data_IF_360912735432
#
_entry.id   IF_360912735432
#
_cell.length_a   1.000
_cell.length_b   1.000
_cell.length_c   1.000
_cell.angle_alpha   90.00
_cell.angle_beta   90.00
_cell.angle_gamma   90.00
#
_symmetry.space_group_name_H-M   'P 1'
#
loop_
_entity.id
_entity.type
_entity.pdbx_description
1 polymer ?
#
# COMPACT_ATOMS: atom_id res chain seq x y z
N UNK A 1 -8.52 -51.22 -9.94
CA UNK A 1 -8.54 -50.35 -10.15
C UNK A 1 -9.28 -49.49 -10.44
N UNK A 2 -9.74 -48.13 -9.69
CA UNK A 2 -10.67 -47.24 -10.56
C UNK A 2 -9.67 -46.49 -9.72
N UNK A 3 -9.61 -45.52 -10.24
CA UNK A 3 -8.25 -44.04 -9.92
C UNK A 3 -8.78 -43.06 -9.02
N UNK A 4 -8.55 -42.98 -8.26
CA UNK A 4 -9.27 -41.81 -6.99
C UNK A 4 -8.61 -40.45 -7.71
N UNK A 5 -9.79 -39.60 -8.65
CA UNK A 5 -9.81 -38.29 -8.23
C UNK A 5 -9.17 -37.50 -7.38
N UNK A 6 -8.16 -37.37 -7.24
CA UNK A 6 -7.04 -36.61 -6.31
C UNK A 6 -7.80 -34.61 -6.30
N UNK A 7 -8.78 -34.47 -5.22
CA UNK A 7 -9.48 -33.47 -5.06
C UNK A 7 -8.80 -32.17 -4.41
N UNK A 8 -8.39 -31.53 -5.42
CA UNK A 8 -7.44 -30.89 -5.42
C UNK A 8 -8.22 -29.75 -4.53
N UNK A 9 -8.41 -29.55 -2.82
CA UNK A 9 -8.92 -28.49 -1.91
C UNK A 9 -7.91 -27.16 -2.08
N UNK A 10 -8.20 -26.55 -3.42
CA UNK A 10 -7.87 -25.12 -2.99
C UNK A 10 -8.17 -24.24 -2.03
N UNK A 11 -7.07 -24.22 -0.39
CA UNK A 11 -7.74 -23.77 0.20
C UNK A 11 -8.07 -22.46 0.57
N UNK A 12 -9.38 -22.55 0.82
CA UNK A 12 -10.54 -21.42 0.91
C UNK A 12 -9.52 -20.19 1.70
N UNK A 13 -8.87 -19.17 0.95
CA UNK A 13 -8.00 -18.09 1.20
C UNK A 13 -9.38 -17.21 2.67
N UNK A 14 -8.44 -16.89 3.64
CA UNK A 14 -8.71 -16.45 4.47
C UNK A 14 -10.17 -15.24 4.56
N UNK A 15 -10.87 -15.01 5.37
CA UNK A 15 -11.46 -13.50 4.88
C UNK A 15 -10.81 -12.79 5.26
N UNK A 16 -10.16 -12.93 6.13
CA UNK A 16 -8.93 -11.66 6.52
C UNK A 16 -8.14 -11.46 5.34
N UNK A 17 -7.38 -12.49 4.89
CA UNK A 17 -6.89 -12.04 3.49
C UNK A 17 -7.43 -11.26 2.48
N UNK A 18 -8.90 -11.74 1.89
CA UNK A 18 -9.49 -10.83 1.09
C UNK A 18 -9.77 -9.80 1.36
N UNK A 19 -10.45 -9.31 2.56
CA UNK A 19 -10.27 -7.73 3.02
C UNK A 19 -9.06 -7.06 3.22
N UNK A 20 -7.85 -8.01 2.77
CA UNK A 20 -6.35 -6.90 3.47
C UNK A 20 -5.53 -6.78 1.88
N UNK A 21 -6.01 -7.88 0.90
CA UNK A 21 -5.14 -8.33 -0.15
C UNK A 21 -6.18 -9.20 -1.71
N UNK A 22 -7.16 -9.27 -1.20
CA UNK A 22 -7.93 -9.55 -2.16
C UNK A 22 -9.43 -8.61 -2.63
N UNK A 23 -10.28 -9.09 -2.68
CA UNK A 23 -11.42 -8.66 -3.83
C UNK A 23 -12.42 -7.68 -3.04
N UNK A 24 -12.43 -8.46 -1.40
CA UNK A 24 -13.53 -7.47 -0.24
C UNK A 24 -12.76 -6.23 0.59
N UNK A 25 -11.95 -5.58 0.05
CA UNK A 25 -11.72 -4.51 1.24
C UNK A 25 -12.44 -3.81 1.97
N UNK A 26 -13.89 -3.51 1.71
CA UNK A 26 -14.64 -2.91 2.44
C UNK A 26 -15.16 -3.92 3.41
N UNK A 27 -15.26 -5.00 3.43
CA UNK A 27 -15.49 -6.02 4.45
C UNK A 27 -15.58 -4.92 5.70
N UNK A 28 -16.76 -5.18 6.46
CA UNK A 28 -16.93 -4.44 7.90
C UNK A 28 -18.03 -5.45 8.74
N UNK A 29 -18.20 -5.41 9.72
CA UNK A 29 -16.80 -6.14 10.44
C UNK A 29 -16.08 -7.05 9.88
N UNK A 30 -15.32 -6.71 10.39
CA UNK A 30 -13.88 -8.15 10.00
C UNK A 30 -13.90 -9.34 11.12
N UNK A 31 -14.06 -10.14 10.83
CA UNK A 31 -13.75 -11.68 11.61
C UNK A 31 -12.37 -11.23 12.47
N UNK A 32 -12.59 -12.06 13.93
CA UNK A 32 -12.01 -12.02 14.63
C UNK A 32 -10.21 -12.92 14.66
N UNK A 33 -9.25 -11.87 14.47
CA UNK A 33 -7.99 -12.36 14.18
C UNK A 33 -7.62 -13.91 15.36
N UNK A 34 -7.19 -14.97 14.86
CA UNK A 34 -7.16 -16.30 15.36
C UNK A 34 -5.49 -16.27 15.96
N UNK A 35 -4.49 -15.97 15.23
CA UNK A 35 -3.42 -15.46 15.02
C UNK A 35 -2.71 -14.01 14.05
N UNK A 36 -1.40 -14.34 14.62
CA UNK A 36 -0.24 -13.32 14.64
C UNK A 36 -0.16 -12.87 12.88
N UNK A 37 -0.84 -13.98 11.82
CA UNK A 37 -0.55 -13.60 10.65
C UNK A 37 -1.91 -12.94 10.28
N UNK A 38 -2.92 -13.62 10.74
CA UNK A 38 -4.06 -12.95 10.62
C UNK A 38 -4.12 -11.52 11.37
N UNK A 39 -3.84 -11.21 12.74
CA UNK A 39 -3.88 -10.31 13.27
C UNK A 39 -3.20 -8.95 12.06
N UNK A 40 -1.86 -9.82 11.21
CA UNK A 40 -1.56 -8.43 10.28
C UNK A 40 -2.47 -8.51 9.26
N UNK A 41 -3.30 -9.32 8.75
CA UNK A 41 -4.47 -9.18 7.48
C UNK A 41 -5.10 -7.89 7.99
N UNK A 42 -5.57 -8.45 8.96
CA UNK A 42 -6.64 -7.58 9.76
C UNK A 42 -6.29 -6.06 10.23
N UNK A 43 -5.48 -5.73 10.44
CA UNK A 43 -4.75 -5.00 10.29
C UNK A 43 -4.42 -3.92 9.12
N UNK A 44 -3.85 -4.67 8.15
CA UNK A 44 -3.62 -4.12 6.93
C UNK A 44 -5.10 -3.35 6.52
N UNK A 45 -6.21 -4.47 6.53
CA UNK A 45 -7.80 -4.12 5.87
C UNK A 45 -8.23 -2.78 6.90
N UNK A 46 -8.28 -2.50 7.92
CA UNK A 46 -8.62 -1.81 9.10
C UNK A 46 -7.30 -0.45 8.39
N UNK A 47 -6.81 -0.30 8.59
CA UNK A 47 -5.53 0.92 7.65
C UNK A 47 -6.25 1.28 6.40
N UNK A 48 -6.45 0.15 5.48
CA UNK A 48 -6.96 -0.10 4.49
C UNK A 48 -8.21 0.95 3.97
N UNK A 49 -9.40 0.69 5.23
CA UNK A 49 -10.44 1.35 5.60
C UNK A 49 -10.36 2.74 6.33
N UNK A 50 -9.36 3.15 6.51
CA UNK A 50 -8.72 4.48 7.45
C UNK A 50 -8.99 3.92 8.96
N UNK A 51 -9.32 3.11 9.10
CA UNK A 51 -9.09 2.79 10.68
C UNK A 51 -7.94 2.89 11.55
N UNK A 52 -7.34 3.90 11.58
CA UNK A 52 -5.77 3.13 11.58
C UNK A 52 -5.75 3.28 13.70
N UNK A 53 -6.47 3.59 14.35
CA UNK A 53 -6.42 3.05 16.25
C UNK A 53 -6.96 1.71 16.01
N UNK A 54 -7.60 1.35 15.32
CA UNK A 54 -7.88 0.12 15.45
C UNK A 54 -6.39 -0.85 14.52
N UNK A 55 -6.49 -0.44 13.42
CA UNK A 55 -5.33 -1.53 13.07
C UNK A 55 -4.03 -1.14 13.92
N UNK A 56 -3.82 0.03 14.87
CA UNK A 56 -2.88 -0.21 15.67
C UNK A 56 -3.04 -1.25 16.73
N UNK A 57 -4.17 -0.94 17.74
CA UNK A 57 -4.78 -1.96 18.39
C UNK A 57 -4.53 -3.39 18.09
N UNK A 58 -4.90 -3.98 16.57
CA UNK A 58 -4.81 -5.23 16.56
C UNK A 58 -3.52 -5.77 16.29
N UNK A 59 -2.61 -4.91 15.60
CA UNK A 59 -0.31 -5.45 15.64
C UNK A 59 -0.47 -5.58 17.26
N UNK A 60 -0.82 -5.21 17.81
CA UNK A 60 -0.78 -5.29 19.03
C UNK A 60 -1.10 -6.90 20.14
N UNK A 61 -2.33 -7.48 19.18
CA UNK A 61 -3.30 -8.27 20.19
C UNK A 61 -2.24 -9.87 19.71
N UNK A 62 -1.93 -9.86 19.19
CA UNK A 62 -1.03 -11.17 18.49
C UNK A 62 0.33 -10.98 18.62
N UNK A 63 1.23 -11.42 19.34
CA UNK A 63 2.71 -10.97 18.93
C UNK A 63 3.41 -12.10 17.72
N UNK A 64 4.48 -11.96 16.76
CA UNK A 64 4.34 -12.19 15.91
C UNK A 64 5.73 -13.07 16.38
N UNK A 65 5.69 -14.71 15.88
CA UNK A 65 6.89 -15.62 16.14
C UNK A 65 7.74 -15.43 15.42
N UNK A 66 7.90 -14.89 13.73
CA UNK A 66 8.80 -14.71 13.44
C UNK A 66 9.45 -13.49 12.73
N UNK A 67 11.04 -12.89 12.77
CA UNK A 67 11.35 -11.90 12.20
C UNK A 67 10.74 -10.95 11.27
N UNK A 68 10.22 -11.77 10.08
CA UNK A 68 9.43 -11.34 9.28
C UNK A 68 8.24 -10.59 9.25
N UNK A 69 7.48 -10.96 9.97
CA UNK A 69 6.07 -10.83 10.13
C UNK A 69 6.27 -9.71 11.20
N UNK A 70 7.21 -9.91 12.00
CA UNK A 70 7.12 -8.63 12.77
C UNK A 70 7.77 -7.44 11.90
N UNK A 71 8.65 -7.45 10.95
CA UNK A 71 8.84 -6.77 10.05
C UNK A 71 7.96 -6.24 9.21
N UNK A 72 6.96 -6.82 8.86
CA UNK A 72 5.67 -6.43 8.12
C UNK A 72 4.90 -5.58 9.33
N UNK A 73 4.62 -6.40 10.24
CA UNK A 73 3.68 -5.58 11.60
C UNK A 73 4.44 -4.20 11.67
N UNK A 74 5.88 -3.77 11.24
CA UNK A 74 6.64 -2.32 11.63
C UNK A 74 6.43 -1.42 10.51
N UNK A 75 6.27 -2.48 8.89
CA UNK A 75 6.12 -1.55 7.54
C UNK A 75 4.83 -1.13 7.67
N UNK A 76 3.78 -2.57 8.04
CA UNK A 76 2.59 -1.55 7.89
C UNK A 76 2.16 0.08 8.99
N UNK A 77 2.52 -0.27 9.91
CA UNK A 77 2.74 0.53 10.63
C UNK A 77 2.91 2.19 9.94
N UNK A 78 4.38 2.16 9.61
CA UNK A 78 5.07 2.94 9.09
C UNK A 78 4.41 3.08 7.41
N UNK A 79 3.81 2.49 6.95
CA UNK A 79 2.85 3.07 5.68
C UNK A 79 1.81 3.64 6.25
N UNK A 80 1.22 3.70 6.95
CA UNK A 80 0.09 4.65 7.59
C UNK A 80 -0.35 5.90 7.98
N UNK A 81 1.16 5.89 8.75
CA UNK A 81 1.86 6.96 9.26
C UNK A 81 2.23 8.02 8.03
N UNK A 82 3.05 7.44 6.95
CA UNK A 82 3.00 8.13 6.07
C UNK A 82 1.86 8.53 5.24
N UNK A 83 1.10 7.91 5.61
CA UNK A 83 -0.54 8.96 4.46
C UNK A 83 -1.31 9.59 5.40
N UNK A 84 -0.76 9.71 6.71
CA UNK A 84 -0.85 10.79 7.48
C UNK A 84 -0.13 12.08 7.95
N UNK A 85 0.38 12.09 7.17
CA UNK A 85 2.22 13.08 6.70
C UNK A 85 2.97 12.98 8.14
N UNK A 86 2.68 11.38 8.92
CA UNK A 86 3.78 11.49 9.79
C UNK A 86 5.00 10.79 9.86
N UNK A 87 5.72 11.11 8.69
CA UNK A 87 7.26 10.80 8.35
C UNK A 87 8.25 10.79 8.74
N UNK A 88 8.34 11.19 9.72
CA UNK A 88 9.46 11.22 10.83
C UNK A 88 9.00 9.66 11.75
N UNK A 89 7.51 9.35 12.17
CA UNK A 89 7.52 8.69 12.98
C UNK A 89 7.64 7.24 12.15
N UNK A 90 7.08 7.15 11.01
CA UNK A 90 7.24 6.25 9.73
C UNK A 90 8.52 5.69 9.61
N UNK A 91 9.73 6.76 9.87
CA UNK A 91 11.15 5.95 9.16
C UNK A 91 11.54 5.11 10.61
N UNK A 92 11.07 5.54 12.01
CA UNK A 92 11.47 5.04 12.96
C UNK A 92 11.09 3.36 12.34
N UNK A 93 9.59 2.75 12.50
CA UNK A 93 8.86 2.43 12.32
C UNK A 93 9.74 1.03 10.97
N UNK A 94 10.43 1.80 9.85
CA UNK A 94 10.67 0.70 8.49
C UNK A 94 12.17 1.03 9.14
N UNK A 95 12.66 1.64 9.33
CA UNK A 95 14.05 1.56 10.09
C UNK A 95 13.87 0.15 10.97
N UNK A 96 12.90 -0.12 12.10
CA UNK A 96 12.79 -1.72 12.97
C UNK A 96 12.52 -2.59 11.98
N UNK A 97 11.72 -2.11 10.96
CA UNK A 97 11.62 -3.53 9.65
C UNK A 97 13.45 -3.40 9.28
N UNK A 98 13.67 -2.99 8.69
CA UNK A 98 14.98 -3.09 8.39
C UNK A 98 16.03 -4.00 9.55
N UNK A 99 15.71 -3.47 10.38
CA UNK A 99 17.19 -4.09 12.04
C UNK A 99 16.40 -5.22 11.63
N UNK A 100 14.96 -5.65 11.52
CA UNK A 100 14.42 -7.25 12.11
C UNK A 100 14.81 -8.03 10.79
N UNK A 101 15.08 -8.20 9.82
CA UNK A 101 15.32 -8.84 8.59
C UNK A 101 16.76 -8.62 8.54
N UNK A 102 17.67 -8.04 8.80
CA UNK A 102 18.94 -7.75 8.22
C UNK A 102 18.92 -7.37 6.55
N UNK A 103 20.09 -6.92 5.79
CA UNK A 103 20.20 -6.92 4.72
C UNK A 103 21.22 -7.43 4.03
N UNK A 104 22.14 -8.45 4.84
CA UNK A 104 23.46 -9.02 4.43
C UNK A 104 22.72 -10.36 4.14
N UNK A 105 23.45 -10.85 3.25
CA UNK A 105 23.04 -12.16 2.10
C UNK A 105 21.85 -12.08 1.24
N UNK A 106 21.55 -13.19 0.67
CA UNK A 106 20.73 -13.10 0.15
C UNK A 106 19.54 -13.46 1.10
N UNK A 107 18.53 -13.03 0.62
CA UNK A 107 17.12 -13.71 1.76
C UNK A 107 16.82 -15.27 1.26
N UNK A 108 16.35 -15.97 2.30
CA UNK A 108 16.50 -17.59 2.89
C UNK A 108 14.98 -18.01 2.19
N UNK A 109 13.61 -17.29 2.06
CA UNK A 109 12.78 -17.11 2.09
C UNK A 109 11.72 -16.19 1.35
N UNK A 110 10.63 -16.49 0.87
CA UNK A 110 9.72 -15.81 0.20
C UNK A 110 9.07 -14.26 1.38
N UNK A 111 8.95 -15.22 2.72
CA UNK A 111 8.85 -14.22 3.27
C UNK A 111 9.73 -13.51 4.37
N UNK A 112 10.85 -13.59 3.82
CA UNK A 112 11.82 -12.90 3.91
C UNK A 112 12.50 -12.22 3.00
N UNK A 113 12.18 -12.36 2.18
CA UNK A 113 12.02 -11.49 0.38
C UNK A 113 10.90 -10.48 0.89
N UNK A 114 10.24 -10.89 0.47
CA UNK A 114 8.91 -9.71 1.12
C UNK A 114 8.97 -9.14 2.22
N UNK A 115 9.15 -9.53 3.19
CA UNK A 115 9.66 -8.26 4.94
C UNK A 115 10.75 -7.32 4.29
N UNK A 116 11.72 -7.96 3.63
CA UNK A 116 12.89 -7.13 3.47
C UNK A 116 12.41 -5.61 1.95
N UNK A 117 11.82 -6.54 1.35
CA UNK A 117 11.48 -5.28 0.26
C UNK A 117 10.49 -4.79 0.50
N UNK A 118 9.53 -5.36 1.36
CA UNK A 118 8.40 -3.92 2.32
C UNK A 118 9.48 -2.94 2.79
N UNK A 119 10.11 -3.05 3.75
CA UNK A 119 11.28 -2.35 4.63
C UNK A 119 11.47 -1.57 3.86
N UNK A 120 12.69 -1.57 2.65
CA UNK A 120 13.26 -0.91 1.85
C UNK A 120 12.67 -0.06 1.16
N UNK A 121 11.68 -0.59 0.49
CA UNK A 121 10.54 0.22 0.10
C UNK A 121 9.70 1.52 0.94
N UNK A 122 9.68 0.83 2.31
CA UNK A 122 8.88 1.57 2.68
C UNK A 122 10.07 3.18 3.08
N UNK A 123 11.21 2.71 3.85
CA UNK A 123 12.65 3.57 3.69
C UNK A 123 12.82 4.72 2.52
N UNK A 124 13.16 3.92 1.59
CA UNK A 124 12.47 5.23 -0.02
C UNK A 124 10.96 6.14 -0.02
N UNK A 125 10.67 5.33 0.56
CA UNK A 125 9.40 6.50 0.39
C UNK A 125 9.43 7.35 1.36
N UNK A 126 10.12 7.14 2.89
CA UNK A 126 10.42 8.11 3.85
C UNK A 126 11.90 9.00 3.18
N UNK A 127 11.94 8.61 2.48
CA UNK A 127 13.38 9.44 2.38
C UNK A 127 12.71 10.65 1.15
N UNK A 128 12.10 10.15 0.33
CA UNK A 128 11.20 10.29 -0.62
C UNK A 128 10.32 11.67 0.24
N UNK A 129 9.76 11.45 1.26
CA UNK A 129 8.92 12.35 1.89
C UNK A 129 9.24 13.51 2.61
N UNK A 130 11.14 13.49 2.60
CA UNK A 130 11.72 14.08 3.31
C UNK A 130 12.87 14.93 2.31
N UNK A 131 12.74 14.61 0.92
CA UNK A 131 13.29 15.75 -0.14
C UNK A 131 14.62 14.88 -0.54
N UNK A 132 14.78 13.13 0.22
CA UNK A 132 16.30 13.03 -0.12
C UNK A 132 16.15 12.19 -1.26
N UNK A 133 15.70 12.42 -2.43
CA UNK A 133 15.48 11.72 -3.61
C UNK A 133 16.70 10.98 -3.95
N UNK A 134 18.14 10.97 -4.09
CA UNK A 134 19.23 9.94 -4.47
C UNK A 134 19.07 9.22 -3.38
N UNK A 135 18.92 8.90 -1.87
CA UNK A 135 18.57 8.03 -0.83
C UNK A 135 17.23 7.11 -1.58
N UNK A 136 16.28 7.72 -1.69
CA UNK A 136 15.34 6.80 -2.19
C UNK A 136 15.03 5.98 -3.12
N UNK A 137 15.94 6.55 -4.07
CA UNK A 137 16.46 5.75 -5.50
C UNK A 137 17.30 4.60 -4.87
N UNK A 138 18.65 4.56 -4.35
CA UNK A 138 19.26 3.87 -4.10
C UNK A 138 18.42 2.77 -3.15
N UNK A 139 17.48 3.07 -2.07
CA UNK A 139 16.58 2.10 -1.67
C UNK A 139 15.61 1.64 -2.20
N UNK A 140 15.38 2.00 -3.24
CA UNK A 140 14.66 1.60 -4.33
C UNK A 140 15.16 0.42 -5.57
N UNK A 141 16.01 0.85 -5.79
CA UNK A 141 17.37 -0.23 -6.35
C UNK A 141 17.76 -1.38 -5.77
N UNK A 142 17.84 -1.36 -4.88
CA UNK A 142 18.40 -2.77 -3.71
C UNK A 142 17.18 -2.78 -3.21
N UNK A 143 16.11 -2.29 -3.05
CA UNK A 143 14.48 -3.41 -3.22
C UNK A 143 14.54 -4.23 -4.21
N UNK A 144 14.46 -3.92 -5.31
CA UNK A 144 14.42 -4.62 -6.87
C UNK A 144 15.32 -5.65 -6.76
N UNK A 145 16.14 -5.22 -6.57
CA UNK A 145 17.69 -6.57 -6.16
C UNK A 145 17.05 -7.61 -5.17
N UNK A 146 16.21 -7.10 -4.57
CA UNK A 146 15.50 -8.54 -3.09
C UNK A 146 14.32 -9.22 -4.44
N UNK A 147 13.36 -8.49 -4.79
CA UNK A 147 12.36 -9.37 -5.13
C UNK A 147 12.50 -9.68 -6.69
N UNK A 148 13.79 -9.37 -7.42
CA UNK A 148 13.76 -9.93 -8.70
C UNK A 148 14.76 -11.25 -8.66
N UNK A 149 15.35 -11.49 -7.56
CA UNK A 149 16.16 -12.78 -6.72
C UNK A 149 15.60 -14.06 -6.97
N UNK A 150 15.99 -14.88 -7.36
CA UNK A 150 15.43 -16.65 -7.39
C UNK A 150 14.43 -16.68 -6.38
N UNK A 151 14.03 -16.34 -5.18
CA UNK A 151 13.21 -16.42 -4.55
C UNK A 151 12.02 -15.50 -4.58
N UNK A 152 11.99 -14.22 -4.91
CA UNK A 152 11.50 -13.75 -4.80
C UNK A 152 10.54 -13.49 -6.17
N UNK A 153 11.24 -13.76 -7.37
CA UNK A 153 10.46 -14.02 -8.73
C UNK A 153 8.69 -14.39 -8.10
N UNK A 154 7.86 -13.80 -9.05
CA UNK A 154 6.01 -13.75 -8.51
C UNK A 154 5.84 -12.86 -7.17
N UNK A 155 6.32 -12.62 -6.39
CA UNK A 155 6.01 -11.91 -5.77
C UNK A 155 5.25 -10.31 -5.80
N UNK A 156 4.47 -10.38 -6.10
CA UNK A 156 3.45 -9.21 -7.34
C UNK A 156 3.60 -7.56 -5.92
N UNK A 157 3.49 -8.05 -4.90
CA UNK A 157 2.96 -7.14 -3.86
C UNK A 157 4.56 -6.33 -3.35
N UNK A 158 5.64 -6.80 -3.32
CA UNK A 158 6.99 -6.20 -3.22
C UNK A 158 7.33 -5.22 -4.52
N UNK A 159 7.24 -6.09 -5.96
CA UNK A 159 7.33 -5.36 -7.30
C UNK A 159 5.96 -3.97 -7.53
N UNK A 160 5.25 -4.39 -6.99
CA UNK A 160 3.79 -2.90 -7.15
C UNK A 160 4.20 -1.61 -6.11
N UNK A 161 4.39 -2.46 -4.72
CA UNK A 161 5.02 -0.63 -4.01
C UNK A 161 6.00 -0.19 -4.40
N UNK A 162 7.35 -0.98 -4.85
CA UNK A 162 8.57 -0.07 -5.26
C UNK A 162 8.00 0.52 -6.63
N UNK A 163 7.40 0.05 -7.30
CA UNK A 163 6.50 0.91 -9.06
C UNK A 163 6.08 1.77 -8.51
N UNK A 164 4.77 2.17 -7.29
CA UNK A 164 4.39 3.28 -6.95
C UNK A 164 5.31 4.60 -6.37
N UNK A 165 6.36 3.91 -5.39
CA UNK A 165 7.13 5.04 -4.68
C UNK A 165 8.42 5.44 -6.01
N UNK A 166 8.57 4.44 -7.13
CA UNK A 166 9.27 5.07 -8.16
C UNK A 166 8.32 6.09 -9.26
N UNK A 167 7.37 6.00 -9.12
CA UNK A 167 6.64 6.95 -10.04
C UNK A 167 6.42 8.01 -9.18
N UNK A 168 5.88 8.25 -7.84
CA UNK A 168 6.14 9.24 -6.89
C UNK A 168 7.43 10.19 -7.19
N UNK A 169 8.58 9.47 -7.06
CA UNK A 169 10.22 9.81 -6.83
C UNK A 169 9.94 10.68 -8.22
N UNK A 170 10.20 9.87 -9.33
CA UNK A 170 10.08 10.62 -11.01
C UNK A 170 8.89 11.89 -10.81
N UNK A 171 7.92 11.86 -9.88
CA UNK A 171 6.84 13.03 -9.73
C UNK A 171 7.39 14.68 -9.22
N UNK A 172 8.26 13.84 -7.77
CA UNK A 172 8.77 14.57 -7.29
C UNK A 172 10.11 15.31 -7.64
N UNK A 173 10.73 14.62 -8.39
CA UNK A 173 11.70 15.68 -9.87
C UNK A 173 11.61 16.06 -10.80
N UNK A 174 10.00 16.21 -11.07
CA UNK A 174 9.40 16.82 -12.09
C UNK A 174 9.49 15.95 -13.45
N UNK A 175 10.23 14.77 -13.44
CA UNK A 175 9.97 13.78 -14.12
C UNK A 175 8.33 13.20 -15.00
N UNK A 176 8.30 13.90 -14.96
CA UNK A 176 6.54 13.10 -15.84
C UNK A 176 6.65 12.04 -16.79
N UNK A 177 7.59 11.88 -17.62
CA UNK A 177 6.94 11.14 -18.65
C UNK A 177 7.68 9.28 -17.69
N UNK A 178 8.45 9.47 -17.20
CA UNK A 178 9.14 8.90 -16.32
C UNK A 178 8.06 7.94 -14.97
N UNK A 179 7.09 9.23 -14.54
CA UNK A 179 6.32 8.95 -13.56
C UNK A 179 5.27 8.61 -14.23
N UNK A 180 4.92 8.61 -15.58
CA UNK A 180 4.10 7.73 -16.14
C UNK A 180 4.25 6.31 -16.71
N UNK A 181 5.34 5.97 -16.92
CA UNK A 181 6.40 4.53 -17.49
C UNK A 181 6.06 3.86 -16.13
N UNK A 182 6.17 4.27 -14.88
CA UNK A 182 6.09 3.86 -13.61
C UNK A 182 4.48 3.25 -13.09
N UNK A 183 4.12 4.48 -13.37
CA UNK A 183 2.42 4.22 -13.28
C UNK A 183 1.93 2.78 -13.77
N UNK A 184 2.04 2.95 -15.19
CA UNK A 184 1.82 1.89 -16.64
C UNK A 184 2.38 0.94 -15.67
N UNK A 185 3.77 0.45 -15.58
CA UNK A 185 4.14 -0.77 -14.58
C UNK A 185 3.36 -1.27 -13.85
N UNK A 186 3.16 0.10 -13.14
CA UNK A 186 2.44 -0.43 -11.86
C UNK A 186 1.23 -1.02 -11.84
N UNK A 187 0.45 -0.64 -13.00
CA UNK A 187 -1.21 -1.11 -13.54
C UNK A 187 -1.19 -2.45 -14.06
N UNK A 188 0.13 -2.82 -14.93
CA UNK A 188 0.37 -4.26 -15.21
C UNK A 188 0.22 -5.07 -14.30
N UNK A 189 0.93 -4.79 -13.24
CA UNK A 189 1.33 -6.01 -11.76
C UNK A 189 0.31 -5.81 -11.40
N UNK A 190 -0.94 -4.68 -11.09
CA UNK A 190 -2.17 -5.27 -10.55
C UNK A 190 -3.31 -5.53 -11.32
N UNK A 191 -3.17 -5.74 -12.36
CA UNK A 191 -4.07 -6.74 -13.02
C UNK A 191 -3.42 -7.62 -13.13
N UNK A 192 -2.56 -8.37 -12.73
CA UNK A 192 -2.23 -9.78 -12.32
C UNK A 192 -2.54 -10.05 -10.78
N UNK A 193 -3.07 -8.79 -10.14
CA UNK A 193 -2.90 -9.41 -8.61
C UNK A 193 -4.34 -8.55 -8.48
N UNK A 194 -5.24 -10.14 -7.70
CA UNK A 194 -6.62 -10.11 -7.04
C UNK A 194 -6.91 -8.99 -6.45
N UNK A 195 -6.31 -7.72 -5.87
CA UNK A 195 -6.50 -6.87 -4.62
C UNK A 195 -7.14 -5.67 -5.25
N UNK A 196 -8.46 -5.58 -5.22
CA UNK A 196 -9.26 -4.73 -5.45
C UNK A 196 -8.85 -3.00 -4.62
N UNK A 197 -8.16 -3.20 -3.46
CA UNK A 197 -7.73 -2.15 -2.96
C UNK A 197 -6.23 -1.58 -3.74
N UNK A 198 -5.59 -2.37 -4.18
CA UNK A 198 -4.15 -2.51 -4.82
C UNK A 198 -4.37 -1.22 -6.42
N UNK A 199 -5.35 -2.05 -7.16
CA UNK A 199 -5.96 -1.59 -8.11
C UNK A 199 -6.30 -0.46 -8.28
N UNK A 200 -7.09 0.02 -7.06
CA UNK A 200 -7.79 1.46 -6.60
C UNK A 200 -6.46 2.13 -6.58
N UNK A 201 -5.52 2.64 -5.63
CA UNK A 201 -4.87 2.82 -5.26
C UNK A 201 -3.06 3.28 -6.34
N UNK A 202 -3.66 1.95 -7.64
CA UNK A 202 -2.22 2.20 -9.11
C UNK A 202 -3.32 3.02 -9.09
N UNK A 203 -4.52 2.97 -9.80
CA UNK A 203 -4.92 4.35 -10.81
C UNK A 203 -4.79 5.79 -9.91
N UNK A 204 -5.41 5.75 -8.19
CA UNK A 204 -4.68 7.33 -8.04
C UNK A 204 -3.16 7.34 -8.47
N UNK A 205 -2.24 6.50 -8.15
CA UNK A 205 -0.43 6.81 -9.06
C UNK A 205 -0.89 7.37 -10.18
N UNK A 206 -1.55 6.71 -11.08
CA UNK A 206 -1.60 7.18 -12.66
C UNK A 206 -2.35 8.54 -12.76
N UNK A 207 -3.34 8.81 -11.77
CA UNK A 207 -4.01 9.94 -12.14
C UNK A 207 -3.14 11.04 -11.79
N UNK A 208 -2.27 10.54 -10.81
CA UNK A 208 -1.27 11.83 -10.24
C UNK A 208 -0.25 11.90 -11.07
N UNK A 209 -0.06 10.91 -12.23
CA UNK A 209 1.48 10.80 -12.84
C UNK A 209 0.86 11.77 -13.91
N UNK A 210 -0.35 11.39 -14.51
CA UNK A 210 -0.96 12.24 -15.97
C UNK A 210 -1.24 13.64 -15.17
N UNK A 211 -1.44 14.35 -14.15
CA UNK A 211 -1.59 15.96 -13.61
C UNK A 211 0.12 16.18 -13.38
N UNK A 212 0.79 15.45 -13.70
CA UNK A 212 2.41 15.55 -13.28
C UNK A 212 3.04 16.04 -14.85
N UNK A 213 2.45 15.20 -15.88
CA UNK A 213 2.76 15.55 -17.37
C UNK A 213 1.81 16.88 -17.84
N UNK A 214 1.21 17.53 -17.21
CA UNK A 214 -0.30 18.58 -17.75
C UNK A 214 -1.42 17.82 -18.50
N UNK A 215 -1.47 16.18 -18.29
CA UNK A 215 -2.91 16.04 -18.98
C UNK A 215 -4.06 16.14 -17.62
N UNK A 216 -4.38 17.45 -17.19
CA UNK A 216 -4.97 18.01 -16.26
C UNK A 216 -6.37 17.68 -16.15
N UNK A 217 -7.21 17.39 -17.31
CA UNK A 217 -8.46 17.08 -17.67
C UNK A 217 -8.77 15.16 -17.26
N UNK A 218 -7.74 14.43 -18.00
CA UNK A 218 -7.25 13.01 -18.09
C UNK A 218 -7.18 12.75 -16.49
N UNK A 219 -6.54 13.56 -16.13
CA UNK A 219 -6.30 13.37 -14.67
C UNK A 219 -7.21 13.33 -13.67
N UNK A 220 -7.83 14.86 -13.77
CA UNK A 220 -9.53 14.76 -13.03
C UNK A 220 -10.23 13.75 -13.25
N UNK A 221 -10.36 13.03 -14.25
CA UNK A 221 -11.19 12.38 -15.03
C UNK A 221 -10.85 10.76 -13.92
N UNK A 222 -9.58 10.70 -14.49
CA UNK A 222 -9.31 9.52 -13.07
C UNK A 222 -9.44 9.58 -12.47
N UNK A 223 -9.48 11.05 -11.58
CA UNK A 223 -9.61 10.99 -9.88
C UNK A 223 -10.82 11.06 -9.53
N UNK A 224 -11.70 11.22 -10.17
CA UNK A 224 -12.97 11.05 -9.64
C UNK A 224 -13.40 9.50 -9.80
N UNK A 225 -12.78 8.97 -11.10
CA UNK A 225 -13.02 7.37 -10.89
C UNK A 225 -12.63 6.66 -10.03
N UNK A 226 -11.54 7.04 -9.12
CA UNK A 226 -10.61 6.44 -8.45
C UNK A 226 -11.60 6.72 -7.12
N UNK A 227 -11.82 8.20 -7.05
CA UNK A 227 -12.83 8.30 -5.53
C UNK A 227 -13.78 7.60 -5.88
N UNK A 228 -14.82 7.37 -6.41
CA UNK A 228 -16.24 6.60 -6.43
C UNK A 228 -15.72 5.11 -6.73
N UNK A 229 -14.87 4.73 -7.17
CA UNK A 229 -14.10 2.98 -6.66
C UNK A 229 -13.52 2.56 -5.35
N UNK A 230 -13.20 3.81 -4.66
CA UNK A 230 -12.69 4.11 -3.11
C UNK A 230 -14.07 3.83 -2.17
N UNK A 231 -15.37 4.92 -2.52
CA UNK A 231 -16.29 4.84 -1.64
C UNK A 231 -16.92 3.46 -2.04
N UNK A 232 -17.00 2.72 -3.05
CA UNK A 232 -17.52 1.86 -3.47
C UNK A 232 -16.66 0.38 -2.26
N UNK A 233 -15.66 0.55 -2.23
CA UNK A 233 -14.85 -0.22 -1.66
C UNK A 233 -14.60 -0.15 -0.19
N UNK A 234 -14.85 0.51 0.25
CA UNK A 234 -15.05 1.18 2.09
C UNK A 234 -13.61 1.94 2.18
N UNK A 235 -12.46 2.20 0.91
CA UNK A 235 -11.20 2.62 1.07
C UNK A 235 -11.37 4.35 1.13
N UNK A 236 -11.93 4.84 2.38
CA UNK A 236 -12.18 6.04 3.01
C UNK A 236 -10.93 6.55 2.95
N UNK A 237 -9.05 6.90 2.82
CA UNK A 237 -7.94 6.94 2.78
C UNK A 237 -7.85 7.47 1.34
N UNK A 238 -8.10 6.31 0.11
CA UNK A 238 -8.19 6.34 -1.09
C UNK A 238 -8.96 7.66 -1.79
N UNK A 239 -10.54 7.42 -1.21
CA UNK A 239 -11.20 8.51 -1.81
C UNK A 239 -10.49 9.83 -1.20
N UNK A 240 -10.08 9.71 -0.38
CA UNK A 240 -9.75 11.42 0.00
C UNK A 240 -8.73 11.88 -0.53
N UNK A 241 -7.84 11.06 -0.79
CA UNK A 241 -6.56 11.10 -1.86
C UNK A 241 -6.78 11.73 -2.93
N UNK A 242 -7.78 10.98 -3.80
CA UNK A 242 -8.37 10.93 -4.64
C UNK A 242 -9.27 12.23 -5.02
N UNK A 243 -10.02 12.70 -4.11
CA UNK A 243 -11.03 13.98 -4.03
C UNK A 243 -10.00 15.16 -3.70
N UNK A 244 -8.74 14.63 -3.25
CA UNK A 244 -7.77 16.13 -3.08
C UNK A 244 -7.40 16.32 -4.56
N UNK A 245 -6.77 15.11 -5.53
CA UNK A 245 -6.18 15.65 -6.31
C UNK A 245 -7.55 15.96 -7.86
N UNK A 246 -8.35 16.00 -7.40
CA UNK A 246 -9.95 16.46 -7.91
C UNK A 246 -9.79 18.09 -7.78
N UNK A 247 -9.81 18.16 -6.51
CA UNK A 247 -9.36 19.93 -6.37
C UNK A 247 -8.40 20.34 -6.53
N UNK A 248 -6.82 19.67 -7.15
CA UNK A 248 -6.02 20.03 -7.35
C UNK A 248 -5.76 20.58 -9.02
N UNK A 249 -6.54 19.81 -9.84
CA UNK A 249 -6.66 19.46 -11.23
C UNK A 249 -8.03 20.33 -11.65
N UNK A 250 -8.85 20.62 -11.15
CA UNK A 250 -10.50 21.12 -11.61
C UNK A 250 -11.10 21.23 -11.03
N UNK A 251 -11.39 21.24 -9.58
CA UNK A 251 -12.64 21.09 -8.60
C UNK A 251 -13.31 19.95 -8.34
N UNK A 252 -14.20 20.07 -7.65
CA UNK A 252 -15.32 19.10 -7.02
C UNK A 252 -16.31 18.82 -8.13
N UNK A 253 -17.05 17.62 -8.62
CA UNK A 253 -18.51 17.98 -9.22
C UNK A 253 -19.24 17.95 -8.26
N UNK A 254 -20.12 18.00 -8.66
CA UNK A 254 -21.60 17.44 -7.79
C UNK A 254 -21.95 16.82 -6.84
N UNK A 255 -22.00 17.38 -5.78
CA UNK A 255 -22.39 15.71 -5.02
C UNK A 255 -21.09 15.14 -4.49
N UNK A 256 -20.15 15.36 -4.57
CA UNK A 256 -18.85 14.84 -4.22
C UNK A 256 -18.63 15.51 -3.09
N UNK A 257 -18.12 14.86 -1.85
CA UNK A 257 -17.29 15.31 -0.12
C UNK A 257 -16.19 15.76 -0.82
N UNK A 258 -16.55 17.43 0.04
CA UNK A 258 -14.72 17.37 0.23
C UNK A 258 -13.76 17.07 1.07
N UNK A 259 -12.69 17.27 0.35
CA UNK A 259 -11.49 16.62 0.70
C UNK A 259 -11.67 17.21 2.65
N UNK A 260 -11.91 17.74 2.86
CA UNK A 260 -11.73 18.55 4.27
C UNK A 260 -13.00 17.37 5.29
N UNK A 261 -13.60 16.80 4.46
CA UNK A 261 -15.03 16.52 5.29
C UNK A 261 -14.52 15.05 5.42
N UNK A 262 -13.84 14.91 4.45
CA UNK A 262 -13.39 13.22 4.54
C UNK A 262 -11.94 13.23 5.26
N UNK A 263 -11.52 13.84 5.52
CA UNK A 263 -10.13 14.02 6.98
C UNK A 263 -10.46 14.07 8.04
N UNK A 264 -12.04 14.75 8.34
CA UNK A 264 -12.42 14.82 9.67
C UNK A 264 -13.38 13.53 10.02
N UNK A 265 -13.30 12.83 8.55
CA UNK A 265 -14.05 11.13 8.74
C UNK A 265 -13.02 10.19 8.84
N UNK A 266 -11.87 10.56 8.45
CA UNK A 266 -10.90 9.47 8.83
C UNK A 266 -10.41 10.21 10.58
N UNK A 267 -10.46 11.15 11.00
CA UNK A 267 -10.30 11.62 12.54
C UNK A 267 -10.86 10.98 13.08
N UNK A 268 -12.31 10.60 12.78
CA UNK A 268 -13.14 10.40 13.73
C UNK A 268 -13.16 9.16 14.67
N UNK A 269 -12.51 8.02 14.00
CA UNK A 269 -12.36 6.67 14.29
C UNK A 269 -10.92 6.69 15.38
N UNK A 270 -10.31 7.65 15.59
CA UNK A 270 -9.04 8.10 15.75
C UNK A 270 -7.68 8.37 15.43
N UNK A 271 -7.79 8.19 13.78
CA UNK A 271 -7.17 8.44 12.61
C UNK A 271 -6.60 9.67 12.47
N UNK A 272 -5.41 10.16 13.47
CA UNK A 272 -4.72 11.88 13.04
C UNK A 272 -4.13 12.28 11.76
N UNK A 273 -4.91 12.61 11.17
CA UNK A 273 -4.88 13.47 9.46
C UNK A 273 -4.05 14.59 10.01
N UNK A 274 -4.33 15.38 11.37
CA UNK A 274 -4.28 16.84 11.71
C UNK A 274 -2.81 16.80 12.55
N UNK A 275 -1.94 17.03 12.27
CA UNK A 275 -0.55 17.77 13.09
C UNK A 275 0.24 18.44 12.44
#
# INVERSE_FOLDING_TARGET
MPTEQSSLFTATQSELFDAAFGSNPGRFPLPAATDSRESWFRSVALAGQGRYSAAEVELRRHRPHSQELRSLHASTRASWLRQVGEHERARRFDGIAVFLVGLVGPPTSTDATEARSDALTGLAADALGSGRFHLADALLARSTEQWQGRVGRGLWRPALRAAWVAAELAMMRGDGPEAVRHAEAARALANDADSLRHVVKTDLVAAAALSCVGETSRARESAVQVACAAEMAGLLPLRWAATMLCEGTGGLDAGMTSSVDLAAAIDRPGGSTVG
#
